data_IF_256813785491
#
_entry.id   IF_256813785491
#
_cell.length_a   1.000
_cell.length_b   1.000
_cell.length_c   1.000
_cell.angle_alpha   90.00
_cell.angle_beta   90.00
_cell.angle_gamma   90.00
#
_symmetry.space_group_name_H-M   'P 1'
#
loop_
_entity.id
_entity.type
_entity.pdbx_description
1 polymer ?
#
# COMPACT_ATOMS: atom_id res chain seq x y z
N UNK A 1 -28.99 -4.68 -13.49
CA UNK A 1 -27.61 -4.84 -13.47
C UNK A 1 -27.32 -3.69 -13.17
N UNK A 2 -26.27 -3.14 -12.28
CA UNK A 2 -25.48 -1.76 -12.30
C UNK A 2 -24.47 -2.30 -12.80
N UNK A 3 -24.01 -1.53 -13.98
CA UNK A 3 -23.19 -1.86 -14.48
C UNK A 3 -21.70 -0.60 -14.44
N UNK A 4 -21.11 -0.77 -13.38
CA UNK A 4 -20.25 0.01 -12.50
C UNK A 4 -19.12 0.30 -13.66
N UNK A 5 -19.04 1.24 -14.39
CA UNK A 5 -17.78 2.07 -15.26
C UNK A 5 -16.43 2.39 -13.78
N UNK A 6 -15.51 1.86 -14.39
CA UNK A 6 -14.25 2.39 -13.60
C UNK A 6 -13.65 3.10 -14.54
N UNK A 7 -12.59 4.35 -14.34
CA UNK A 7 -12.43 5.41 -14.96
C UNK A 7 -10.71 5.47 -14.17
N UNK A 8 -9.65 5.09 -14.71
CA UNK A 8 -8.34 4.83 -14.03
C UNK A 8 -7.53 6.08 -14.32
N UNK A 9 -6.96 6.82 -13.69
CA UNK A 9 -5.94 8.37 -14.15
C UNK A 9 -4.18 7.84 -13.53
N UNK A 10 -3.86 7.39 -14.68
CA UNK A 10 -2.28 7.62 -13.98
C UNK A 10 -1.29 8.79 -13.91
N UNK A 11 -1.65 9.14 -12.41
CA UNK A 11 -0.84 9.75 -12.02
C UNK A 11 0.79 9.39 -11.77
N UNK A 12 1.34 10.29 -12.48
CA UNK A 12 3.17 9.80 -12.78
C UNK A 12 3.73 9.40 -11.77
N UNK A 13 2.78 8.93 -10.28
CA UNK A 13 3.38 8.55 -8.80
C UNK A 13 2.93 7.22 -8.65
N UNK A 14 3.16 6.23 -9.63
CA UNK A 14 3.02 5.12 -9.66
C UNK A 14 3.75 4.19 -9.11
N UNK A 15 3.97 4.22 -7.18
CA UNK A 15 5.32 3.81 -6.97
C UNK A 15 5.38 2.11 -7.00
N UNK A 16 6.29 1.95 -7.80
CA UNK A 16 6.38 0.18 -8.23
C UNK A 16 7.18 -0.02 -6.98
N UNK A 17 6.99 -1.13 -5.78
CA UNK A 17 7.98 -1.64 -5.14
C UNK A 17 8.73 -2.43 -5.73
N UNK A 18 10.40 -1.93 -6.03
CA UNK A 18 11.17 -2.97 -7.01
C UNK A 18 10.95 -4.40 -6.73
N UNK A 19 10.07 -4.90 -7.70
CA UNK A 19 9.68 -6.18 -8.00
C UNK A 19 10.33 -6.32 -9.73
N UNK A 20 11.39 -7.09 -10.09
CA UNK A 20 11.61 -7.25 -10.96
C UNK A 20 10.43 -8.09 -12.18
N UNK A 21 9.32 -7.64 -12.26
CA UNK A 21 8.25 -8.55 -12.76
C UNK A 21 8.98 -8.27 -14.39
N UNK A 22 9.61 -9.12 -14.82
CA UNK A 22 9.56 -9.67 -16.38
C UNK A 22 8.25 -9.51 -16.55
N UNK A 23 7.88 -8.84 -18.27
CA UNK A 23 7.05 -9.09 -18.40
C UNK A 23 7.25 -9.81 -19.91
N UNK A 24 7.17 -11.23 -19.61
CA UNK A 24 6.80 -12.39 -21.26
C UNK A 24 5.88 -12.11 -22.16
N UNK A 25 6.01 -11.94 -23.04
CA UNK A 25 4.90 -11.90 -24.22
C UNK A 25 5.35 -13.16 -25.06
N UNK A 26 4.93 -14.29 -24.82
CA UNK A 26 5.10 -15.46 -25.86
C UNK A 26 4.26 -16.03 -27.17
N UNK A 27 4.51 -15.60 -28.54
CA UNK A 27 4.03 -16.08 -29.47
C UNK A 27 3.40 -17.28 -29.67
N UNK A 28 2.67 -18.27 -30.30
CA UNK A 28 2.65 -19.38 -30.45
C UNK A 28 3.45 -20.10 -31.27
N UNK A 29 4.38 -19.38 -32.09
CA UNK A 29 6.01 -20.21 -32.69
C UNK A 29 6.70 -20.25 -32.21
N UNK A 30 7.59 -21.52 -31.92
CA UNK A 30 8.85 -22.04 -31.62
C UNK A 30 9.95 -20.74 -31.48
N UNK A 31 10.85 -20.07 -30.91
CA UNK A 31 11.62 -19.01 -30.91
C UNK A 31 11.07 -17.79 -31.21
N UNK A 32 10.05 -17.04 -30.78
CA UNK A 32 9.61 -16.02 -31.27
C UNK A 32 9.26 -15.12 -29.45
N UNK A 33 10.08 -15.76 -28.47
CA UNK A 33 9.48 -15.07 -26.87
C UNK A 33 10.45 -14.06 -26.98
N UNK A 34 9.14 -12.82 -26.44
CA UNK A 34 9.34 -11.48 -26.24
C UNK A 34 9.54 -10.86 -25.12
N UNK A 35 10.59 -10.82 -24.13
CA UNK A 35 10.81 -10.53 -22.96
C UNK A 35 10.72 -8.62 -22.81
N UNK A 36 10.35 -8.18 -22.08
CA UNK A 36 10.69 -6.70 -21.69
C UNK A 36 10.42 -6.78 -20.39
N UNK A 37 11.23 -5.19 -19.91
CA UNK A 37 11.23 -5.12 -18.63
C UNK A 37 9.86 -4.39 -18.25
N UNK A 38 9.25 -4.10 -17.13
CA UNK A 38 8.14 -3.17 -16.73
C UNK A 38 8.13 -1.87 -17.13
N UNK A 39 9.49 -1.47 -16.75
CA UNK A 39 10.46 0.00 -16.94
C UNK A 39 10.12 0.23 -18.20
N UNK A 40 10.56 -0.01 -19.35
CA UNK A 40 10.29 -0.23 -20.47
C UNK A 40 8.72 -0.59 -21.40
N UNK A 41 8.03 -1.35 -20.92
CA UNK A 41 6.70 -1.14 -21.07
C UNK A 41 5.97 0.01 -20.44
N UNK A 42 6.10 0.66 -19.39
CA UNK A 42 5.85 1.84 -18.94
C UNK A 42 6.27 3.03 -19.54
N UNK A 43 7.38 3.03 -20.21
CA UNK A 43 7.67 4.39 -20.96
C UNK A 43 7.32 4.39 -22.49
N UNK A 44 6.72 3.21 -21.94
CA UNK A 44 6.21 2.81 -24.22
C UNK A 44 4.46 2.96 -24.11
N UNK A 45 3.64 2.40 -23.17
CA UNK A 45 2.44 1.86 -23.30
C UNK A 45 2.01 1.71 -22.11
N UNK A 46 2.22 2.69 -21.04
CA UNK A 46 1.11 2.54 -19.67
C UNK A 46 0.31 2.36 -18.87
N UNK A 47 -0.86 2.38 -20.07
CA UNK A 47 -1.95 1.76 -19.81
C UNK A 47 -2.28 0.46 -20.46
N UNK A 48 -1.45 0.14 -21.07
CA UNK A 48 -1.47 -1.79 -21.54
C UNK A 48 -0.41 -2.09 -19.86
N UNK A 49 0.15 -1.61 -19.09
CA UNK A 49 1.06 -2.67 -18.25
C UNK A 49 -0.27 -2.65 -17.05
N UNK A 50 -1.20 -1.63 -17.04
CA UNK A 50 -2.35 -1.27 -15.61
C UNK A 50 -3.40 -1.98 -16.44
N UNK A 51 -3.94 -2.18 -17.71
CA UNK A 51 -5.13 -3.54 -18.25
C UNK A 51 -4.22 -4.61 -18.00
N UNK A 52 -3.22 -5.07 -18.44
CA UNK A 52 -2.76 -6.60 -18.14
C UNK A 52 -2.80 -6.83 -16.38
N UNK A 53 -2.20 -6.13 -15.53
CA UNK A 53 -2.22 -6.60 -14.28
C UNK A 53 -4.02 -6.39 -13.54
N UNK A 54 -4.64 -5.21 -14.10
CA UNK A 54 -6.56 -5.97 -13.59
C UNK A 54 -7.01 -6.88 -14.16
N UNK A 55 -6.62 -7.56 -15.41
CA UNK A 55 -7.06 -8.27 -16.38
C UNK A 55 -6.81 -9.64 -15.48
N UNK A 56 -5.23 -9.93 -14.83
CA UNK A 56 -4.42 -11.14 -14.45
C UNK A 56 -5.34 -11.02 -13.13
N UNK A 57 -5.98 -9.75 -12.83
CA UNK A 57 -6.68 -9.86 -11.10
C UNK A 57 -8.00 -9.94 -11.14
N UNK A 58 -8.47 -10.27 -12.08
CA UNK A 58 -10.20 -10.47 -12.50
C UNK A 58 -10.39 -12.23 -12.58
N UNK A 59 -11.28 -12.57 -12.10
CA UNK A 59 -11.72 -14.23 -12.26
C UNK A 59 -11.63 -14.38 -13.43
N UNK A 60 -11.06 -15.83 -13.71
CA UNK A 60 -11.44 -16.64 -15.23
C UNK A 60 -12.68 -17.12 -15.59
N UNK A 61 -13.24 -16.05 -15.81
CA UNK A 61 -14.44 -15.91 -16.47
C UNK A 61 -15.23 -15.76 -17.83
N UNK A 62 -16.13 -16.28 -18.36
CA UNK A 62 -17.02 -15.31 -19.36
C UNK A 62 -17.07 -14.35 -19.62
N UNK A 63 -17.32 -13.72 -18.65
CA UNK A 63 -17.39 -12.21 -18.32
C UNK A 63 -16.30 -11.45 -18.08
N UNK A 64 -15.34 -12.18 -17.99
CA UNK A 64 -13.80 -11.40 -18.18
C UNK A 64 -13.48 -10.27 -18.81
N UNK A 65 -14.02 -10.58 -20.45
CA UNK A 65 -14.06 -9.93 -21.43
C UNK A 65 -14.88 -8.48 -21.48
N UNK A 66 -15.86 -8.85 -20.89
CA UNK A 66 -16.95 -7.68 -20.74
C UNK A 66 -16.70 -6.45 -20.05
N UNK A 67 -15.59 -7.04 -18.89
CA UNK A 67 -15.66 -6.25 -17.97
C UNK A 67 -14.35 -5.43 -18.12
N UNK A 68 -13.26 -6.08 -18.80
CA UNK A 68 -12.51 -5.41 -19.21
C UNK A 68 -12.83 -4.38 -20.32
N UNK A 69 -13.75 -4.59 -21.23
CA UNK A 69 -14.31 -3.35 -22.27
C UNK A 69 -15.15 -2.43 -21.33
N UNK A 70 -15.40 -2.18 -20.05
CA UNK A 70 -15.82 -0.98 -19.01
C UNK A 70 -14.65 -0.30 -18.76
N UNK A 71 -13.50 -1.11 -18.47
CA UNK A 71 -12.30 -0.04 -18.28
C UNK A 71 -11.72 1.11 -18.69
N UNK A 72 -11.51 1.93 -18.46
CA UNK A 72 -11.21 2.75 -19.46
C UNK A 72 -10.08 3.61 -18.60
N UNK A 73 -8.75 3.91 -19.50
CA UNK A 73 -7.43 4.34 -18.70
C UNK A 73 -6.90 5.06 -19.47
N UNK A 74 -6.63 6.69 -18.62
CA UNK A 74 -5.76 7.29 -19.50
C UNK A 74 -4.34 7.60 -18.84
N UNK A 75 -3.60 8.04 -19.78
CA UNK A 75 -1.74 8.55 -19.42
C UNK A 75 -2.32 9.76 -18.75
N UNK A 76 -3.13 10.83 -18.96
CA UNK A 76 -3.04 11.68 -18.28
C UNK A 76 -4.11 12.43 -17.39
N UNK A 77 -4.68 13.70 -17.04
CA UNK A 77 -5.70 13.96 -16.29
C UNK A 77 -6.80 14.02 -17.01
N UNK A 78 -6.78 14.38 -18.36
CA UNK A 78 -7.81 14.84 -19.60
C UNK A 78 -8.72 13.57 -19.76
N UNK A 79 -9.89 13.65 -19.15
CA UNK A 79 -10.74 12.40 -20.03
C UNK A 79 -12.14 13.11 -20.95
N UNK A 80 -12.87 12.49 -21.59
CA UNK A 80 -13.74 12.78 -22.64
C UNK A 80 -14.96 12.82 -21.41
N UNK A 81 -15.12 11.99 -20.51
CA UNK A 81 -16.27 11.81 -19.59
C UNK A 81 -16.69 12.82 -19.10
N UNK A 82 -17.12 14.33 -19.39
CA UNK A 82 -17.37 15.67 -18.75
C UNK A 82 -18.90 15.72 -18.43
N UNK A 83 -19.63 14.89 -19.14
CA UNK A 83 -21.24 15.18 -19.40
C UNK A 83 -21.65 14.33 -18.39
N UNK A 84 -20.94 13.42 -17.59
CA UNK A 84 -21.83 11.93 -16.39
C UNK A 84 -20.95 12.56 -15.22
N UNK A 85 -21.62 12.24 -14.35
CA UNK A 85 -21.13 12.43 -13.14
C UNK A 85 -20.40 11.52 -12.29
N UNK A 86 -19.06 12.05 -12.31
CA UNK A 86 -17.96 11.12 -11.75
C UNK A 86 -17.96 11.00 -10.28
N UNK A 87 -18.11 9.45 -9.25
CA UNK A 87 -17.55 9.98 -8.31
C UNK A 87 -16.23 9.56 -7.78
N UNK A 88 -15.54 10.26 -7.12
CA UNK A 88 -13.71 10.46 -6.86
C UNK A 88 -14.23 8.79 -5.90
N UNK A 89 -13.37 7.67 -6.26
CA UNK A 89 -12.94 6.36 -5.23
C UNK A 89 -11.64 7.00 -4.45
N UNK A 90 -11.92 6.63 -3.31
CA UNK A 90 -10.92 7.13 -2.13
C UNK A 90 -10.97 6.09 -1.84
N UNK A 91 -9.38 4.87 -1.57
CA UNK A 91 -9.37 3.83 -1.35
C UNK A 91 -9.22 3.73 0.12
N UNK A 92 -9.74 2.70 0.96
CA UNK A 92 -10.41 2.53 2.08
C UNK A 92 -8.69 2.80 3.03
N UNK A 93 -8.94 3.16 3.90
CA UNK A 93 -7.83 3.64 5.21
C UNK A 93 -7.01 1.98 5.32
N UNK A 94 -5.91 1.55 4.78
CA UNK A 94 -4.91 0.86 4.95
C UNK A 94 -5.05 0.50 6.45
N UNK A 95 -5.17 -0.62 6.60
CA UNK A 95 -3.88 -0.88 8.29
C UNK A 95 -2.35 -1.22 7.96
N UNK A 96 -2.03 -0.22 8.08
CA UNK A 96 -0.38 -0.18 7.94
C UNK A 96 0.17 -0.70 9.31
N UNK A 97 0.94 -1.45 9.00
CA UNK A 97 1.53 -1.87 10.28
C UNK A 97 3.13 -0.68 10.47
N UNK A 98 3.18 -0.08 11.28
CA UNK A 98 4.35 1.32 11.56
C UNK A 98 5.13 0.15 12.37
N UNK A 99 5.37 0.18 12.87
CA UNK A 99 6.67 -1.24 13.49
C UNK A 99 6.04 -2.64 12.92
N UNK A 100 8.16 -2.95 12.48
CA UNK A 100 7.99 -4.82 12.73
C UNK A 100 7.51 -4.83 14.64
N UNK A 101 7.14 -6.32 15.00
CA UNK A 101 6.39 -6.46 16.03
C UNK A 101 7.98 -7.26 17.12
N UNK A 102 9.14 -7.32 16.62
CA UNK A 102 10.38 -7.09 16.90
C UNK A 102 10.44 -5.96 18.18
N UNK A 103 10.63 -4.76 16.99
CA UNK A 103 10.73 -3.49 17.13
C UNK A 103 9.71 -3.09 18.34
N UNK A 104 8.44 -3.11 17.86
CA UNK A 104 7.43 -2.80 19.24
C UNK A 104 7.52 -3.83 20.62
N UNK A 105 7.88 -4.36 20.54
CA UNK A 105 8.29 -5.43 21.78
C UNK A 105 9.32 -5.04 22.37
N UNK A 106 10.67 -4.67 21.80
CA UNK A 106 11.63 -4.05 22.81
C UNK A 106 11.25 -2.46 23.21
N UNK A 107 11.02 -1.89 22.53
CA UNK A 107 10.16 -0.78 22.75
C UNK A 107 9.14 -1.19 24.15
N UNK A 108 7.90 -1.46 23.96
CA UNK A 108 7.43 -1.82 25.22
C UNK A 108 8.26 -2.23 26.60
N UNK A 109 9.19 -2.98 26.10
CA UNK A 109 10.04 -3.32 27.39
C UNK A 109 11.03 -2.05 27.60
N UNK A 110 11.66 -1.19 27.03
CA UNK A 110 12.05 -0.24 27.44
C UNK A 110 11.43 0.59 28.21
N UNK A 111 10.12 0.92 27.68
CA UNK A 111 9.20 2.11 28.15
C UNK A 111 9.03 1.34 29.84
N UNK A 112 8.60 0.02 29.88
CA UNK A 112 8.03 -0.68 30.97
C UNK A 112 9.28 -1.14 32.09
N UNK A 113 10.49 -0.87 31.35
CA UNK A 113 11.49 -0.70 32.62
C UNK A 113 11.43 0.49 32.74
N UNK A 114 11.14 1.73 32.38
CA UNK A 114 11.75 3.16 32.49
C UNK A 114 10.81 3.30 33.62
N UNK A 115 9.43 2.85 33.43
CA UNK A 115 8.51 3.42 34.30
C UNK A 115 8.75 2.55 35.51
N UNK A 116 9.18 1.12 35.82
CA UNK A 116 9.91 0.62 36.78
C UNK A 116 10.81 1.33 37.67
N UNK A 117 12.06 1.55 36.54
CA UNK A 117 12.89 2.41 37.43
C UNK A 117 12.48 3.61 37.88
N UNK A 118 11.26 4.71 37.13
CA UNK A 118 11.10 5.44 37.75
C UNK A 118 10.36 5.32 39.21
N UNK A 119 9.10 4.20 39.53
CA UNK A 119 8.43 4.12 40.35
C UNK A 119 9.14 3.71 41.04
N UNK A 120 10.23 2.99 41.31
CA UNK A 120 11.26 2.57 42.08
C UNK A 120 11.96 4.05 42.73
N UNK A 121 12.40 5.19 42.05
CA UNK A 121 12.80 6.07 42.42
C UNK A 121 11.95 6.91 43.11
N UNK A 122 11.12 7.15 42.75
CA UNK A 122 9.88 7.71 43.56
C UNK A 122 9.50 7.38 44.86
N UNK A 123 9.04 5.78 44.61
CA UNK A 123 9.19 5.37 46.20
C UNK A 123 10.62 5.31 47.01
N UNK A 124 11.50 5.46 46.55
CA UNK A 124 12.47 5.57 46.97
C UNK A 124 12.95 6.69 47.75
N UNK A 125 12.33 8.14 46.59
CA UNK A 125 12.67 9.67 47.49
C UNK A 125 11.60 9.29 48.62
N UNK A 126 10.20 9.06 48.45
CA UNK A 126 9.24 9.47 49.48
C UNK A 126 9.45 8.61 50.91
N UNK A 127 10.10 7.24 50.91
CA UNK A 127 10.77 7.05 51.91
C UNK A 127 11.90 7.50 52.95
N UNK A 128 12.66 8.31 52.14
CA UNK A 128 13.81 9.23 51.86
C UNK A 128 12.76 10.53 52.77
N UNK A 129 12.01 11.02 52.62
CA UNK A 129 11.54 12.16 52.88
C UNK A 129 10.55 11.67 54.11
N UNK A 130 9.93 10.87 54.26
CA UNK A 130 9.14 9.80 55.17
C UNK A 130 10.20 10.37 56.61
N UNK A 131 11.64 9.33 56.44
CA UNK A 131 12.69 9.35 57.46
C UNK A 131 12.93 10.59 57.82
N UNK A 132 12.97 11.33 57.19
CA UNK A 132 13.82 13.00 57.25
C UNK A 132 12.90 13.82 58.33
N UNK A 133 11.55 13.14 57.75
CA UNK A 133 10.12 14.02 58.70
C UNK A 133 10.36 13.51 59.64
N UNK A 134 10.46 11.94 60.28
CA UNK A 134 10.39 11.54 61.28
C UNK A 134 12.15 11.88 62.55
N UNK A 135 12.54 12.30 61.66
CA UNK A 135 14.09 12.40 62.56
C UNK A 135 14.36 14.18 62.82
N UNK A 136 13.19 14.96 62.04
CA UNK A 136 13.15 16.40 62.62
C UNK A 136 12.15 16.53 63.12
N UNK A 137 11.11 15.75 64.25
CA UNK A 137 10.13 15.98 64.47
C UNK A 137 11.14 15.54 66.84
#
# INVERSE_FOLDING_TARGET
>A
MISIYVVFFILRNLFILSLNDEMSVSYRYIGHLKERTLKEQMERDPTEAIRKAVLRMLPRNKLRDDRDRKLRIFPGSEHPFGDRPLEPYVMPPRRVRELRPRVRRAMIREQKKAEMQQSNKDMRKNRKKEVEAEVTA
#
